data_IF_408738332621
#
_entry.id   IF_408738332621
#
_cell.length_a   1.000
_cell.length_b   1.000
_cell.length_c   1.000
_cell.angle_alpha   90.00
_cell.angle_beta   90.00
_cell.angle_gamma   90.00
#
_symmetry.space_group_name_H-M   'P 1'
#
loop_
_entity.id
_entity.type
_entity.pdbx_description
1 polymer ?
#
# COMPACT_ATOMS: atom_id res chain seq x y z
N UNK A 1 -6.69 -20.07 -5.14
CA UNK A 1 -5.59 -20.42 -4.95
C UNK A 1 -5.28 -22.32 -3.87
N UNK A 2 -4.89 -22.08 -2.97
CA UNK A 2 -4.80 -22.78 -2.17
C UNK A 2 -5.82 -24.11 -2.30
N UNK A 3 -6.89 -24.07 -2.68
CA UNK A 3 -8.00 -24.91 -2.73
C UNK A 3 -7.41 -26.14 -4.17
N UNK A 4 -6.99 -25.07 -4.95
CA UNK A 4 -6.55 -25.94 -6.53
C UNK A 4 -5.26 -26.70 -6.04
N UNK A 5 -4.72 -25.94 -4.92
CA UNK A 5 -3.34 -26.65 -4.88
C UNK A 5 -3.17 -27.97 -3.88
N UNK A 6 -4.36 -27.83 -3.17
CA UNK A 6 -4.73 -28.81 -1.90
C UNK A 6 -5.57 -29.94 -1.73
N UNK A 7 -6.94 -29.30 -2.28
CA UNK A 7 -8.03 -29.76 -1.84
C UNK A 7 -8.81 -28.90 -0.82
N UNK A 8 -7.94 -28.60 -0.04
CA UNK A 8 -8.30 -28.14 0.93
C UNK A 8 -9.56 -26.89 1.04
N UNK A 9 -10.95 -27.01 1.64
CA UNK A 9 -11.83 -26.04 1.92
C UNK A 9 -11.52 -24.68 2.87
N UNK A 10 -10.42 -25.07 3.54
CA UNK A 10 -10.12 -24.18 4.14
C UNK A 10 -10.45 -22.29 3.97
N UNK A 11 -10.70 -21.53 4.32
CA UNK A 11 -10.42 -20.00 4.25
C UNK A 11 -9.87 -19.44 5.18
N UNK A 12 -8.79 -18.49 4.43
CA UNK A 12 -8.21 -17.37 5.43
C UNK A 12 -8.55 -16.74 5.93
N UNK A 13 -8.29 -16.22 7.23
CA UNK A 13 -8.71 -15.07 7.82
C UNK A 13 -9.05 -13.81 6.93
N UNK A 14 -7.75 -13.73 6.45
CA UNK A 14 -7.61 -12.19 5.90
C UNK A 14 -8.39 -12.26 4.76
N UNK A 15 -8.60 -12.75 3.80
CA UNK A 15 -9.65 -12.90 2.91
C UNK A 15 -11.12 -12.98 3.37
N UNK A 16 -11.45 -13.61 4.24
CA UNK A 16 -13.08 -13.42 4.93
C UNK A 16 -13.43 -12.38 5.63
N UNK A 17 -12.36 -11.89 6.58
CA UNK A 17 -12.31 -10.72 7.30
C UNK A 17 -12.55 -9.68 6.71
N UNK A 18 -11.52 -9.39 5.59
CA UNK A 18 -11.20 -8.33 4.65
C UNK A 18 -12.31 -7.37 3.81
N UNK A 19 -13.13 -8.96 3.24
CA UNK A 19 -13.81 -8.65 1.76
C UNK A 19 -15.24 -9.51 2.24
N UNK A 20 -15.36 -10.34 3.10
CA UNK A 20 -16.43 -11.14 3.32
C UNK A 20 -16.98 -10.84 4.56
N UNK A 21 -17.22 -9.44 5.27
CA UNK A 21 -17.55 -9.63 6.75
C UNK A 21 -17.45 -10.69 7.56
N UNK A 22 -16.96 -11.54 7.54
CA UNK A 22 -15.90 -12.28 8.72
C UNK A 22 -15.87 -11.35 10.48
N UNK A 23 -16.60 -12.11 11.00
CA UNK A 23 -15.76 -11.23 12.22
C UNK A 23 -15.02 -11.87 12.92
N UNK A 24 -13.86 -12.05 12.54
CA UNK A 24 -12.53 -13.04 12.91
C UNK A 24 -12.21 -12.92 14.78
N UNK A 25 -12.72 -11.13 15.43
CA UNK A 25 -12.61 -11.37 16.89
C UNK A 25 -13.55 -12.10 17.29
N UNK A 26 -14.89 -12.70 16.68
CA UNK A 26 -15.50 -13.69 17.60
C UNK A 26 -15.74 -15.20 16.96
N UNK A 27 -14.93 -14.95 15.95
CA UNK A 27 -14.56 -16.58 15.13
C UNK A 27 -16.30 -16.65 14.48
N UNK A 28 -16.82 -15.86 13.53
CA UNK A 28 -18.01 -16.56 13.25
C UNK A 28 -18.60 -15.35 11.97
N UNK A 29 -19.27 -15.88 11.03
CA UNK A 29 -20.01 -15.00 10.71
C UNK A 29 -21.38 -14.30 10.77
N UNK A 30 -21.67 -13.37 10.41
CA UNK A 30 -22.81 -12.56 10.92
C UNK A 30 -24.29 -12.95 10.52
N UNK A 31 -24.85 -13.74 11.08
CA UNK A 31 -26.04 -14.21 10.25
C UNK A 31 -27.21 -13.19 10.15
N UNK A 32 -27.46 -11.72 10.85
CA UNK A 32 -27.76 -11.07 11.31
C UNK A 32 -27.91 -10.06 9.87
N UNK A 33 -26.29 -9.79 9.48
CA UNK A 33 -26.03 -9.15 8.69
C UNK A 33 -26.57 -9.83 7.01
N UNK A 34 -26.30 -10.64 6.63
CA UNK A 34 -26.97 -11.67 5.54
C UNK A 34 -27.57 -11.69 5.27
N UNK A 35 -28.88 -12.13 6.49
CA UNK A 35 -30.45 -11.54 6.39
C UNK A 35 -30.74 -10.67 5.85
N UNK A 36 -30.09 -9.12 6.48
CA UNK A 36 -30.48 -7.75 6.15
C UNK A 36 -30.14 -7.72 4.55
N UNK A 37 -29.48 -8.04 4.02
CA UNK A 37 -28.44 -7.48 2.61
C UNK A 37 -29.84 -8.81 1.54
N UNK A 38 -30.28 -9.65 2.02
CA UNK A 38 -31.16 -10.14 0.95
C UNK A 38 -30.13 -11.52 1.08
N UNK A 39 -29.14 -12.26 1.36
CA UNK A 39 -28.47 -13.05 1.03
C UNK A 39 -28.49 -14.31 2.42
N UNK A 40 -29.82 -14.65 2.73
CA UNK A 40 -29.97 -15.16 4.08
C UNK A 40 -30.36 -16.43 3.84
N UNK A 41 -30.42 -17.28 2.50
CA UNK A 41 -29.82 -18.92 2.08
C UNK A 41 -28.08 -19.10 2.32
N UNK A 42 -27.24 -18.17 2.83
CA UNK A 42 -26.33 -18.11 3.26
C UNK A 42 -26.02 -18.84 4.85
N UNK A 43 -27.24 -18.22 5.08
CA UNK A 43 -27.09 -18.95 6.86
C UNK A 43 -27.98 -19.64 7.06
N UNK A 44 -28.53 -19.96 6.49
CA UNK A 44 -29.88 -21.47 6.23
C UNK A 44 -28.92 -22.55 5.93
N UNK A 45 -27.67 -21.87 5.05
CA UNK A 45 -26.62 -23.74 4.31
C UNK A 45 -25.89 -23.51 5.89
N UNK A 46 -26.08 -22.34 6.74
CA UNK A 46 -24.72 -22.72 7.89
C UNK A 46 -23.25 -22.54 7.09
N UNK A 47 -23.79 -21.18 5.97
CA UNK A 47 -22.39 -20.88 5.66
C UNK A 47 -21.54 -21.87 4.72
N UNK A 48 -21.93 -22.57 4.25
CA UNK A 48 -21.04 -24.16 3.54
C UNK A 48 -20.31 -23.13 2.51
N UNK A 49 -21.11 -22.84 1.71
CA UNK A 49 -20.73 -22.51 0.45
C UNK A 49 -19.79 -20.70 0.22
N UNK A 50 -19.80 -20.59 1.47
CA UNK A 50 -18.84 -19.32 1.16
C UNK A 50 -17.61 -20.05 2.41
N UNK A 51 -17.42 -21.18 3.33
CA UNK A 51 -16.80 -21.31 3.92
C UNK A 51 -17.10 -21.64 5.80
N UNK A 52 -16.78 -22.78 6.02
CA UNK A 52 -16.77 -23.04 7.55
C UNK A 52 -15.63 -23.31 8.49
N UNK A 53 -14.69 -23.80 7.87
CA UNK A 53 -12.86 -23.37 8.49
C UNK A 53 -12.09 -22.34 7.96
N UNK A 54 -11.85 -21.32 9.22
CA UNK A 54 -11.57 -20.45 8.59
C UNK A 54 -9.80 -20.83 9.66
N UNK A 55 -8.82 -20.45 8.93
CA UNK A 55 -7.54 -20.46 9.64
C UNK A 55 -6.56 -19.40 9.51
N UNK A 56 -5.33 -19.45 10.46
CA UNK A 56 -4.56 -17.89 10.29
C UNK A 56 -3.82 -18.23 8.92
N UNK A 57 -2.99 -16.63 8.58
CA UNK A 57 -2.14 -16.45 7.48
C UNK A 57 -1.03 -17.87 8.12
N UNK A 58 -0.91 -18.60 7.36
CA UNK A 58 0.89 -19.75 7.39
C UNK A 58 0.16 -21.12 7.86
N UNK A 59 -0.99 -21.41 7.77
CA UNK A 59 -1.48 -22.58 8.53
C UNK A 59 -1.51 -23.63 7.39
N UNK A 60 -0.45 -24.48 7.96
CA UNK A 60 -0.68 -25.72 6.81
C UNK A 60 -1.98 -26.34 6.61
N UNK A 61 -2.14 -26.62 5.14
CA UNK A 61 -3.71 -26.93 4.71
C UNK A 61 -3.38 -28.58 3.83
N UNK A 62 -4.22 -29.27 4.14
CA UNK A 62 -4.55 -30.39 3.65
C UNK A 62 -3.60 -31.51 3.71
N UNK A 63 -2.95 -31.77 2.89
CA UNK A 63 -1.86 -32.62 3.36
C UNK A 63 -1.04 -32.06 2.23
N UNK A 64 -0.52 -30.77 2.05
CA UNK A 64 0.26 -29.87 1.32
C UNK A 64 -0.67 -30.03 -0.53
N UNK A 65 0.70 -29.91 -0.97
CA UNK A 65 0.03 -30.38 -2.47
C UNK A 65 0.06 -31.33 -3.41
N UNK A 66 -1.39 -31.24 -3.77
CA UNK A 66 -1.72 -32.54 -4.58
C UNK A 66 -1.04 -33.62 -5.50
N UNK A 67 -1.13 -34.12 -6.04
CA UNK A 67 0.03 -35.40 -7.40
C UNK A 67 -0.28 -34.53 -8.53
N UNK A 68 -1.53 -33.75 -8.73
CA UNK A 68 -1.69 -32.83 -9.77
C UNK A 68 -1.31 -31.64 -10.27
N UNK A 69 -1.47 -30.80 -8.74
CA UNK A 69 -0.59 -29.85 -8.47
C UNK A 69 1.00 -29.63 -8.46
N UNK A 70 1.39 -30.42 -7.91
CA UNK A 70 2.91 -30.70 -7.33
C UNK A 70 3.52 -31.16 -9.30
N UNK A 71 2.53 -31.64 -10.20
CA UNK A 71 3.07 -31.84 -11.53
C UNK A 71 2.71 -30.85 -12.07
N UNK A 72 1.83 -30.53 -11.84
CA UNK A 72 1.85 -28.48 -12.89
C UNK A 72 3.10 -27.81 -12.66
N UNK A 73 3.17 -27.56 -11.34
CA UNK A 73 4.30 -26.71 -10.83
C UNK A 73 5.64 -27.46 -10.93
N UNK A 74 5.85 -28.08 -11.11
CA UNK A 74 7.65 -29.55 -11.01
C UNK A 74 7.63 -29.27 -9.78
N UNK A 75 6.86 -29.57 -8.70
CA UNK A 75 7.18 -29.67 -7.94
C UNK A 75 6.99 -31.30 -6.66
N UNK A 76 7.36 -31.46 -5.68
CA UNK A 76 7.16 -32.78 -5.20
C UNK A 76 5.63 -33.02 -4.39
N UNK A 77 5.01 -34.06 -5.06
CA UNK A 77 3.40 -33.67 -4.29
C UNK A 77 3.66 -33.59 -2.26
N UNK A 78 2.95 -32.92 -1.71
CA UNK A 78 2.63 -33.15 -0.58
C UNK A 78 3.74 -31.71 0.28
N UNK A 79 4.50 -31.08 -0.98
CA UNK A 79 4.83 -30.01 -0.62
C UNK A 79 3.90 -29.25 0.01
N UNK A 80 4.59 -28.94 1.34
CA UNK A 80 3.65 -27.91 2.15
C UNK A 80 3.00 -26.58 1.70
N UNK A 81 1.78 -26.39 1.92
CA UNK A 81 1.06 -25.30 1.38
C UNK A 81 0.13 -24.35 2.67
N UNK A 82 1.03 -23.12 2.24
CA UNK A 82 -0.02 -22.18 3.84
C UNK A 82 -1.59 -21.62 3.29
N UNK A 83 -2.07 -21.26 4.37
CA UNK A 83 -3.06 -20.48 3.83
C UNK A 83 -2.16 -19.10 3.83
N UNK A 84 -3.15 -18.65 2.58
CA UNK A 84 -2.47 -17.44 2.46
C UNK A 84 -3.42 -15.88 2.41
N UNK A 85 -2.57 -14.88 2.24
CA UNK A 85 -3.12 -13.70 2.33
C UNK A 85 -3.54 -13.04 1.14
N UNK A 86 -3.77 -11.84 0.53
CA UNK A 86 -4.32 -10.90 -0.33
C UNK A 86 -3.46 -10.40 -0.83
N UNK A 87 -2.84 -10.15 -2.21
CA UNK A 87 -1.51 -9.79 -2.78
C UNK A 87 -1.11 -8.12 -1.21
N UNK A 88 -2.02 -7.03 -0.84
CA UNK A 88 -1.58 -5.91 -0.03
C UNK A 88 -0.98 -6.19 1.26
N UNK A 89 -1.96 -7.28 1.83
CA UNK A 89 -1.90 -8.07 3.13
C UNK A 89 -0.16 -9.32 2.76
N UNK A 90 -0.10 -9.55 2.41
CA UNK A 90 1.26 -10.46 2.06
C UNK A 90 2.69 -9.63 1.64
N UNK A 91 2.30 -8.38 1.10
CA UNK A 91 3.25 -7.35 1.05
C UNK A 91 3.39 -6.49 1.97
N UNK A 92 2.79 -6.29 2.85
CA UNK A 92 2.62 -5.73 4.89
C UNK A 92 3.65 -7.09 5.24
N UNK A 93 3.26 -8.19 5.18
CA UNK A 93 3.83 -9.34 5.97
C UNK A 93 5.27 -9.02 5.43
N UNK A 94 5.54 -9.36 4.35
CA UNK A 94 7.10 -8.95 4.11
C UNK A 94 8.49 -7.99 3.77
N UNK A 95 7.25 -6.79 4.58
CA UNK A 95 7.44 -5.33 4.77
C UNK A 95 7.45 -4.89 6.14
N UNK A 96 6.43 -4.87 7.23
CA UNK A 96 6.46 -4.30 8.29
C UNK A 96 7.24 -5.09 9.95
N UNK A 97 7.34 -6.62 9.62
CA UNK A 97 7.98 -7.12 10.16
C UNK A 97 9.21 -7.24 9.38
N UNK A 98 10.38 -6.44 9.26
CA UNK A 98 11.36 -6.37 8.58
C UNK A 98 12.26 -6.32 9.68
N UNK A 99 13.40 -6.95 10.25
CA UNK A 99 14.85 -6.37 10.94
C UNK A 99 15.24 -5.00 10.83
N UNK A 100 15.21 -4.02 12.10
CA UNK A 100 16.09 -3.37 11.78
C UNK A 100 15.68 -2.14 12.86
N UNK A 101 16.73 -0.78 13.16
CA UNK A 101 16.24 0.17 14.60
C UNK A 101 15.09 0.69 13.73
N UNK A 102 14.32 1.10 13.12
CA UNK A 102 13.11 2.17 13.02
C UNK A 102 12.20 1.35 12.82
N UNK A 103 11.66 1.68 13.91
CA UNK A 103 10.08 1.56 14.47
C UNK A 103 10.12 0.02 14.47
N UNK A 104 8.58 -0.60 14.95
CA UNK A 104 8.09 -1.51 15.45
C UNK A 104 7.17 -2.24 14.25
N UNK A 105 6.48 -3.26 14.47
CA UNK A 105 5.42 -4.04 13.64
C UNK A 105 4.13 -3.02 13.40
N UNK A 106 3.87 -2.42 15.29
CA UNK A 106 2.36 -1.64 15.33
C UNK A 106 2.80 0.10 14.82
N UNK A 107 4.26 0.20 15.20
CA UNK A 107 4.36 2.08 15.24
C UNK A 107 4.83 2.01 13.29
N UNK A 108 4.86 0.89 12.79
CA UNK A 108 5.46 1.16 10.83
C UNK A 108 4.23 0.81 10.27
N UNK A 109 3.76 1.94 9.04
CA UNK A 109 2.74 1.74 8.22
C UNK A 109 3.79 1.15 6.85
N UNK A 110 3.23 -0.11 6.67
CA UNK A 110 3.63 -0.59 5.00
C UNK A 110 2.69 0.49 4.25
N UNK A 111 3.78 0.99 3.25
CA UNK A 111 3.30 1.81 2.32
C UNK A 111 4.13 0.99 0.58
N UNK A 112 2.67 0.59 0.37
CA UNK A 112 2.59 -0.67 -0.56
C UNK A 112 2.45 0.01 -1.80
N UNK A 113 3.52 0.63 -2.75
CA UNK A 113 3.56 1.44 -3.89
C UNK A 113 3.65 0.75 -5.37
N UNK A 114 2.72 0.44 -5.99
CA UNK A 114 2.53 0.57 -7.14
C UNK A 114 1.64 1.17 -7.80
N UNK A 115 1.13 0.85 -8.92
CA UNK A 115 -0.42 1.37 -9.66
C UNK A 115 -1.28 2.07 -9.08
N UNK A 116 -1.49 1.71 -7.52
CA UNK A 116 -2.34 2.01 -6.25
C UNK A 116 -1.17 2.35 -5.14
N UNK A 117 -1.54 2.78 -4.51
CA UNK A 117 -0.73 2.62 -3.00
C UNK A 117 -1.63 2.16 -1.83
N UNK A 118 -1.59 1.06 -1.35
CA UNK A 118 -1.81 0.26 -0.17
C UNK A 118 -1.30 0.93 1.05
N UNK A 119 -2.09 1.39 2.74
CA UNK A 119 -1.29 1.73 3.78
C UNK A 119 -2.12 0.66 4.45
N UNK A 120 -1.00 0.45 5.05
CA UNK A 120 -1.39 -1.26 6.77
C UNK A 120 -1.19 -1.04 7.75
N UNK A 121 -1.34 -0.41 8.71
CA UNK A 121 -0.90 -0.45 9.63
C UNK A 121 -1.60 -1.08 11.04
N UNK A 122 -0.98 -1.68 11.76
CA UNK A 122 -1.17 -2.43 13.00
C UNK A 122 -1.32 -2.30 14.15
N UNK A 123 -2.50 -2.76 15.25
CA UNK A 123 -2.27 -2.43 16.41
C UNK A 123 -3.32 -3.60 17.29
N UNK A 124 -2.58 -3.42 18.75
CA UNK A 124 -3.03 -4.08 19.75
C UNK A 124 -4.34 -4.70 20.08
N UNK A 125 -5.18 -3.42 20.08
CA UNK A 125 -6.20 -2.53 20.34
C UNK A 125 -6.97 -2.12 19.55
N UNK A 126 -8.37 -2.93 18.77
CA UNK A 126 -9.20 -2.45 17.45
C UNK A 126 -9.27 -0.37 17.63
N UNK A 127 -8.90 -0.14 16.53
CA UNK A 127 -9.05 1.35 16.47
C UNK A 127 -10.03 1.28 15.00
N UNK A 128 -10.77 2.66 15.01
CA UNK A 128 -11.78 2.73 14.39
C UNK A 128 -11.48 4.12 13.45
N UNK A 129 -10.83 4.46 12.34
CA UNK A 129 -10.61 5.46 11.70
C UNK A 129 -11.80 5.76 10.38
N UNK A 130 -12.08 6.50 10.50
CA UNK A 130 -13.26 7.19 9.51
C UNK A 130 -12.37 7.56 7.83
N UNK A 131 -12.98 6.74 6.90
CA UNK A 131 -12.38 6.75 5.62
C UNK A 131 -11.10 5.43 5.58
N UNK A 132 -11.19 4.98 6.43
CA UNK A 132 -9.95 3.58 6.41
C UNK A 132 -10.66 2.22 6.70
N UNK A 133 -10.12 1.32 6.01
CA UNK A 133 -11.25 0.05 5.92
C UNK A 133 -10.34 -0.33 7.33
N UNK A 134 -11.43 -1.61 8.04
CA UNK A 134 -11.03 -2.37 9.48
C UNK A 134 -11.37 -1.69 10.50
N UNK A 135 -11.09 -1.68 11.65
CA UNK A 135 -10.31 -2.70 12.26
C UNK A 135 -10.45 -4.20 11.80
N UNK A 136 -9.86 -5.30 11.37
CA UNK A 136 -9.69 -6.30 10.96
C UNK A 136 -8.59 -7.32 11.83
N UNK A 137 -9.17 -7.44 13.03
CA UNK A 137 -8.25 -8.88 13.35
C UNK A 137 -7.63 -9.61 12.80
N UNK A 138 -6.40 -10.01 13.06
CA UNK A 138 -5.51 -11.36 12.43
C UNK A 138 -5.39 -11.23 10.85
N UNK A 139 -6.05 -10.30 10.12
CA UNK A 139 -5.76 -9.95 8.72
C UNK A 139 -4.76 -9.97 8.22
N UNK A 140 -3.91 -9.74 9.34
CA UNK A 140 -2.39 -9.86 8.19
C UNK A 140 -1.49 -10.27 8.93
N UNK A 141 -0.88 -9.59 10.09
CA UNK A 141 -0.16 -10.07 11.22
C UNK A 141 -1.28 -10.79 12.14
N UNK A 142 -1.26 -12.14 12.43
CA UNK A 142 -1.37 -12.67 13.71
C UNK A 142 -2.18 -12.07 15.13
N UNK A 143 -2.78 -12.28 15.42
CA UNK A 143 -3.20 -11.29 16.93
C UNK A 143 -2.95 -9.71 16.47
N UNK A 144 -2.44 -9.37 15.89
CA UNK A 144 -2.66 -7.86 15.46
C UNK A 144 -4.41 -7.29 14.84
N UNK A 145 -4.74 -6.16 14.87
CA UNK A 145 -5.77 -5.52 14.30
C UNK A 145 -4.82 -5.05 13.22
N UNK A 146 -5.50 -4.89 12.07
CA UNK A 146 -5.27 -4.02 10.82
C UNK A 146 -6.25 -3.16 10.15
N UNK A 147 -5.57 -1.97 10.19
CA UNK A 147 -6.32 -0.90 9.03
C UNK A 147 -5.59 -0.56 8.11
N UNK A 148 -6.58 -0.60 6.94
CA UNK A 148 -6.12 -0.80 5.92
C UNK A 148 -6.82 0.37 5.19
N UNK A 149 -5.78 1.08 4.65
CA UNK A 149 -6.22 2.61 4.24
C UNK A 149 -5.35 2.81 2.38
N UNK A 150 -5.59 4.04 2.33
CA UNK A 150 -4.41 4.27 0.76
C UNK A 150 -5.38 4.84 -0.34
N UNK A 151 -4.53 4.59 -1.59
CA UNK A 151 -4.73 5.83 -2.77
C UNK A 151 -5.23 5.34 -3.75
N UNK A 152 -6.25 5.04 -4.19
CA UNK A 152 -6.87 4.47 -5.38
C UNK A 152 -6.15 4.11 -6.17
N UNK A 153 -5.45 5.42 -7.15
CA UNK A 153 -4.60 5.82 -7.94
C UNK A 153 -2.98 6.16 -7.40
N UNK A 154 -2.05 5.84 -7.48
CA UNK A 154 -0.70 6.56 -7.31
C UNK A 154 0.23 6.09 -8.38
N UNK A 155 0.85 4.91 -8.89
CA UNK A 155 1.85 5.17 -9.28
C UNK A 155 1.25 5.34 -10.94
N UNK A 156 -0.48 4.66 -11.25
CA UNK A 156 -1.30 5.22 -12.28
C UNK A 156 -1.41 6.60 -12.41
N UNK A 157 -1.69 7.68 -11.37
CA UNK A 157 -2.25 8.84 -11.09
C UNK A 157 -0.98 9.53 -11.52
N UNK A 158 0.33 9.29 -11.43
CA UNK A 158 1.63 10.03 -11.84
C UNK A 158 1.85 9.87 -13.54
N UNK A 159 1.56 8.64 -13.84
CA UNK A 159 2.04 8.07 -15.62
C UNK A 159 0.72 8.98 -16.06
N UNK A 160 -0.11 8.92 -15.29
CA UNK A 160 -1.60 9.53 -16.25
C UNK A 160 -1.35 11.14 -16.30
N UNK A 161 -0.72 11.92 -15.39
CA UNK A 161 -0.15 13.45 -14.66
C UNK A 161 0.38 13.82 -15.84
N UNK A 162 1.93 12.93 -16.24
CA UNK A 162 2.62 13.37 -16.72
C UNK A 162 2.57 13.05 -18.21
N UNK A 163 1.54 12.96 -18.54
CA UNK A 163 1.42 12.26 -19.93
C UNK A 163 0.37 13.00 -20.44
N UNK A 164 -0.27 14.40 -19.96
CA UNK A 164 -1.39 15.27 -19.99
C UNK A 164 -0.47 15.94 -20.78
N UNK A 165 1.04 16.26 -19.82
CA UNK A 165 2.03 17.56 -20.54
C UNK A 165 2.58 17.25 -22.30
N UNK A 166 2.44 18.70 -22.57
CA UNK A 166 2.96 18.83 -24.02
C UNK A 166 4.12 17.38 -24.60
N UNK A 167 5.17 17.97 -23.30
CA UNK A 167 6.44 17.25 -24.00
C UNK A 167 6.64 15.70 -23.89
N UNK A 168 5.28 14.99 -23.06
CA UNK A 168 5.66 13.70 -22.63
C UNK A 168 5.64 12.95 -23.92
N UNK A 169 5.52 13.02 -25.14
CA UNK A 169 5.99 12.56 -26.22
C UNK A 169 7.38 12.44 -26.33
N UNK A 170 8.20 13.38 -26.61
CA UNK A 170 9.31 13.59 -26.24
C UNK A 170 10.05 12.68 -25.54
N UNK A 171 9.69 13.37 -24.03
CA UNK A 171 10.43 12.52 -22.92
C UNK A 171 10.19 10.50 -22.84
N UNK A 172 8.95 10.21 -23.50
CA UNK A 172 8.91 9.21 -23.53
C UNK A 172 9.83 8.10 -24.59
N UNK A 173 10.31 9.18 -25.68
CA UNK A 173 10.66 8.62 -26.42
C UNK A 173 12.61 8.54 -25.93
N UNK A 174 12.62 9.74 -25.01
CA UNK A 174 14.18 9.37 -24.33
C UNK A 174 14.25 8.33 -23.39
N UNK A 175 13.10 8.07 -22.88
CA UNK A 175 13.29 7.40 -22.09
C UNK A 175 13.39 5.70 -22.53
N UNK A 176 12.44 5.67 -23.52
CA UNK A 176 12.52 4.31 -24.07
C UNK A 176 13.91 3.99 -24.94
N UNK A 177 14.86 5.33 -25.80
CA UNK A 177 16.19 5.17 -25.80
C UNK A 177 17.14 4.94 -24.72
N UNK A 178 16.48 5.09 -23.34
CA UNK A 178 17.49 4.61 -22.44
C UNK A 178 17.29 3.25 -21.77
N UNK A 179 16.26 2.82 -22.52
CA UNK A 179 15.48 1.07 -21.65
C UNK A 179 14.75 1.44 -20.91
N UNK A 180 13.90 2.88 -20.41
CA UNK A 180 13.77 3.09 -19.16
C UNK A 180 12.23 3.11 -19.09
N UNK A 181 11.25 3.47 -17.95
CA UNK A 181 9.94 3.88 -17.88
C UNK A 181 9.68 5.31 -18.59
N UNK A 182 8.79 5.81 -18.45
CA UNK A 182 9.14 7.88 -18.22
C UNK A 182 8.89 7.97 -17.12
N UNK A 183 8.10 7.57 -16.09
CA UNK A 183 8.59 7.64 -14.67
C UNK A 183 9.74 7.62 -13.67
N UNK A 184 10.78 6.68 -14.74
CA UNK A 184 11.88 5.72 -14.00
C UNK A 184 13.07 7.33 -14.43
N UNK A 185 12.55 7.59 -15.94
CA UNK A 185 13.50 8.72 -16.61
C UNK A 185 13.19 10.14 -16.18
N UNK A 186 11.98 10.74 -16.02
CA UNK A 186 11.62 11.65 -14.95
C UNK A 186 12.31 11.93 -13.83
N UNK A 187 12.28 10.65 -13.23
CA UNK A 187 13.27 10.74 -11.38
C UNK A 187 14.78 10.97 -12.05
N UNK A 188 14.99 9.82 -12.82
CA UNK A 188 16.25 10.32 -13.02
C UNK A 188 16.74 11.82 -13.37
N UNK A 189 15.96 12.34 -13.97
CA UNK A 189 15.90 13.66 -14.66
C UNK A 189 15.92 14.93 -13.34
N UNK A 190 15.00 14.29 -12.15
CA UNK A 190 14.42 15.34 -11.30
C UNK A 190 15.97 15.01 -10.64
N UNK A 191 16.29 14.01 -10.34
CA UNK A 191 17.33 13.31 -9.35
C UNK A 191 19.04 14.21 -9.92
N UNK A 192 19.41 14.32 -11.46
CA UNK A 192 20.10 14.94 -11.82
C UNK A 192 20.56 17.02 -11.81
N UNK A 193 19.31 16.98 -10.95
CA UNK A 193 18.64 18.76 -11.07
C UNK A 193 19.28 18.88 -9.38
N UNK A 194 20.00 18.26 -8.65
CA UNK A 194 19.93 18.36 -7.36
C UNK A 194 18.71 17.39 -6.55
N UNK A 195 17.98 16.69 -7.02
CA UNK A 195 17.35 15.84 -6.58
C UNK A 195 16.42 16.45 -5.38
N UNK A 196 15.99 15.87 -4.52
CA UNK A 196 14.80 17.06 -3.17
C UNK A 196 15.08 17.70 -2.64
N UNK A 197 16.41 18.06 -2.97
CA UNK A 197 16.70 19.43 -2.21
C UNK A 197 16.44 20.69 -3.55
N UNK A 198 16.58 20.65 -4.92
CA UNK A 198 15.71 21.52 -5.51
C UNK A 198 14.18 21.49 -5.80
N UNK A 199 13.59 20.75 -4.87
CA UNK A 199 11.74 20.61 -5.61
C UNK A 199 11.48 21.99 -4.90
N UNK A 200 11.71 22.95 -4.51
CA UNK A 200 11.03 24.02 -4.32
C UNK A 200 11.35 24.67 -5.79
N UNK A 201 12.06 24.38 -6.54
CA UNK A 201 12.71 25.01 -7.84
C UNK A 201 12.48 24.56 -8.79
N UNK A 202 12.18 23.41 -8.78
CA UNK A 202 11.68 22.29 -10.01
C UNK A 202 10.33 22.74 -10.28
N UNK A 203 9.65 22.00 -9.06
CA UNK A 203 8.03 22.47 -9.23
C UNK A 203 7.13 24.07 -9.20
N UNK A 204 8.24 25.29 -8.39
CA UNK A 204 7.42 26.48 -8.66
C UNK A 204 6.58 26.38 -7.85
N UNK A 205 5.51 27.01 -8.83
CA UNK A 205 3.98 27.59 -8.27
C UNK A 205 3.01 26.13 -8.89
N UNK A 206 3.24 25.68 -9.18
CA UNK A 206 2.55 23.93 -9.19
C UNK A 206 2.18 23.49 -8.23
N UNK A 207 0.92 22.87 -8.07
CA UNK A 207 -0.19 22.02 -6.88
C UNK A 207 -1.08 21.16 -7.91
N UNK A 208 -0.55 20.22 -6.93
CA UNK A 208 -1.02 18.74 -8.09
C UNK A 208 -2.22 18.14 -6.58
N UNK A 209 -2.97 17.97 -6.68
CA UNK A 209 -4.01 16.40 -5.94
C UNK A 209 -4.22 15.62 -6.71
N UNK A 210 -3.63 14.63 -6.44
CA UNK A 210 -3.36 13.43 -7.55
C UNK A 210 -4.81 11.96 -7.67
N UNK A 211 -5.80 12.90 -7.51
CA UNK A 211 -7.03 12.10 -6.92
C UNK A 211 -8.12 11.76 -8.29
N UNK A 212 -7.18 11.21 -9.24
CA UNK A 212 -7.67 11.30 -10.37
C UNK A 212 -9.02 9.67 -10.63
N UNK A 213 -9.24 9.17 -9.41
CA UNK A 213 -9.59 7.97 -8.96
C UNK A 213 -10.68 7.93 -7.86
N UNK A 214 -11.14 9.20 -7.60
CA UNK A 214 -11.38 9.17 -6.20
C UNK A 214 -10.41 9.52 -4.86
N UNK A 215 -11.04 9.79 -4.10
CA UNK A 215 -9.86 9.46 -2.43
C UNK A 215 -10.72 8.01 -1.77
N UNK A 216 -9.71 7.22 -1.95
CA UNK A 216 -9.97 6.31 -1.15
C UNK A 216 -10.05 6.49 0.93
N UNK A 217 -9.03 6.89 0.97
CA UNK A 217 -8.40 7.26 2.39
C UNK A 217 -7.80 8.65 2.66
N UNK A 218 -8.28 9.31 3.72
CA UNK A 218 -9.09 9.06 4.65
C UNK A 218 -10.57 9.70 4.40
N UNK A 219 -10.92 9.82 3.52
CA UNK A 219 -12.64 10.50 3.04
C UNK A 219 -13.24 9.67 2.49
N UNK A 220 -12.96 8.74 2.26
CA UNK A 220 -13.95 7.93 1.62
C UNK A 220 -14.63 8.10 0.27
N UNK A 221 -14.47 9.19 -0.56
CA UNK A 221 -14.91 10.17 -2.00
C UNK A 221 -14.69 9.96 -2.97
N UNK A 222 -15.24 8.70 -3.48
CA UNK A 222 -14.90 7.53 -4.91
C UNK A 222 -15.79 9.43 -5.79
N UNK A 223 -16.33 10.55 -5.76
CA UNK A 223 -16.50 11.61 -6.16
C UNK A 223 -15.53 12.48 -6.34
N UNK A 224 -14.70 12.62 -5.83
CA UNK A 224 -13.39 13.30 -5.72
C UNK A 224 -12.75 13.11 -7.16
N UNK A 225 -11.87 14.40 -7.64
CA UNK A 225 -10.99 14.19 -8.96
C UNK A 225 -10.00 15.42 -8.73
N UNK A 226 -9.26 15.14 -9.84
CA UNK A 226 -7.85 15.34 -9.47
C UNK A 226 -7.49 16.81 -9.62
N UNK A 227 -7.11 17.45 -9.23
CA UNK A 227 -6.92 18.67 -9.33
C UNK A 227 -5.36 19.19 -9.91
N UNK A 228 -5.38 20.61 -10.76
CA UNK A 228 -3.91 21.03 -10.81
C UNK A 228 -4.13 22.49 -10.75
N UNK A 229 -3.12 23.20 -9.70
CA UNK A 229 -3.15 24.42 -10.31
C UNK A 229 -1.77 25.09 -10.40
N UNK A 230 -1.60 26.49 -10.68
CA UNK A 230 -0.32 27.24 -10.77
C UNK A 230 0.77 26.94 -12.13
N UNK A 231 -0.30 26.35 -13.46
CA UNK A 231 0.12 25.82 -14.68
C UNK A 231 0.46 27.25 -15.21
N UNK A 232 1.32 27.36 -15.88
CA UNK A 232 1.71 28.59 -16.93
C UNK A 232 1.75 28.25 -18.16
N UNK A 233 2.45 28.73 -19.28
CA UNK A 233 2.86 28.33 -20.56
C UNK A 233 3.73 27.64 -20.75
N UNK A 234 4.57 27.47 -20.17
CA UNK A 234 5.44 26.68 -20.12
C UNK A 234 5.93 24.80 -20.31
N UNK A 235 5.89 24.91 -21.62
CA UNK A 235 5.79 23.48 -22.05
C UNK A 235 6.86 22.90 -22.29
N UNK A 236 8.10 22.90 -21.56
CA UNK A 236 9.24 22.50 -21.68
C UNK A 236 9.67 21.40 -21.04
N UNK A 237 10.98 20.60 -20.95
CA UNK A 237 10.75 18.82 -20.87
C UNK A 237 11.53 19.63 -19.00
N UNK A 238 11.84 20.67 -18.80
CA UNK A 238 11.96 21.32 -17.22
C UNK A 238 10.59 21.33 -16.75
N UNK A 239 9.70 21.67 -17.41
CA UNK A 239 8.54 21.74 -16.81
C UNK A 239 7.56 20.69 -16.51
N UNK A 240 7.91 19.99 -17.43
CA UNK A 240 7.12 18.15 -17.27
C UNK A 240 7.95 17.69 -15.90
N UNK A 241 9.72 17.45 -15.79
CA UNK A 241 10.36 16.94 -14.76
C UNK A 241 9.98 17.73 -13.11
N UNK A 242 9.22 19.20 -13.47
CA UNK A 242 8.27 19.59 -12.05
C UNK A 242 7.18 19.52 -12.07
N UNK A 243 6.43 19.04 -13.19
CA UNK A 243 4.92 18.52 -12.84
C UNK A 243 5.15 17.12 -12.25
N UNK A 244 6.17 16.33 -12.48
CA UNK A 244 6.36 15.20 -11.78
C UNK A 244 6.69 15.35 -10.37
N UNK A 245 7.57 15.94 -10.02
CA UNK A 245 8.30 16.12 -8.95
C UNK A 245 6.86 16.88 -8.02
N UNK A 246 5.72 17.49 -8.43
CA UNK A 246 5.18 18.17 -7.85
C UNK A 246 3.68 17.16 -7.91
N UNK A 247 3.59 16.02 -8.77
CA UNK A 247 2.48 14.84 -8.34
C UNK A 247 3.12 14.08 -7.24
N UNK A 248 4.23 13.83 -7.41
CA UNK A 248 5.02 12.87 -6.19
C UNK A 248 4.71 12.82 -4.83
N UNK A 249 5.35 15.17 -5.14
CA UNK A 249 4.69 15.40 -3.80
C UNK A 249 2.84 15.29 -2.88
N UNK A 250 2.21 15.56 -4.41
CA UNK A 250 0.89 15.46 -4.11
C UNK A 250 0.73 14.04 -3.04
N UNK A 251 1.24 13.05 -3.51
CA UNK A 251 0.95 11.10 -3.46
C UNK A 251 1.07 11.68 -1.59
N UNK A 252 2.68 12.17 -1.25
CA UNK A 252 2.91 12.03 -0.37
C UNK A 252 1.94 12.89 1.11
N UNK A 253 1.45 14.48 0.24
CA UNK A 253 0.43 15.32 1.15
C UNK A 253 -0.62 13.86 1.27
N UNK A 254 -1.25 13.49 0.50
CA UNK A 254 -2.26 12.44 0.78
C UNK A 254 -1.62 11.24 1.95
N UNK A 255 -0.60 11.05 1.66
CA UNK A 255 -0.47 9.74 2.64
C UNK A 255 -0.26 10.21 3.97
N UNK A 256 0.39 11.95 3.76
CA UNK A 256 0.35 12.40 4.96
C UNK A 256 -1.19 12.58 5.75
N UNK A 257 -1.99 12.68 4.60
CA UNK A 257 -2.99 12.71 5.59
C UNK A 257 -3.74 11.40 6.09
N UNK A 258 -3.73 10.42 5.46
CA UNK A 258 -3.61 8.98 5.83
C UNK A 258 -2.90 9.05 7.71
N UNK A 259 -2.09 9.12 7.10
CA UNK A 259 -1.09 8.71 8.82
C UNK A 259 -1.68 10.08 9.89
N UNK A 260 -1.88 11.17 9.23
CA UNK A 260 -2.96 11.94 10.54
C UNK A 260 -4.20 11.30 11.31
N UNK A 261 -5.02 11.23 10.63
CA UNK A 261 -6.06 10.67 10.42
C UNK A 261 -5.75 9.45 11.78
N UNK A 262 -4.70 8.61 11.17
CA UNK A 262 -4.45 7.30 11.73
C UNK A 262 -4.05 7.56 13.31
N UNK A 263 -3.37 9.14 13.56
CA UNK A 263 -3.03 9.38 14.72
C UNK A 263 -3.89 9.95 15.45
N UNK A 264 -4.72 10.54 14.99
CA UNK A 264 -6.08 11.04 15.30
C UNK A 264 -7.15 10.19 16.77
N UNK A 265 -6.78 8.55 16.03
CA UNK A 265 -7.10 7.41 16.31
C UNK A 265 -6.39 6.61 17.57
N UNK A 266 -5.26 7.02 17.84
CA UNK A 266 -4.08 6.49 18.44
C UNK A 266 -3.03 5.58 18.13
N UNK A 267 -3.49 5.13 16.62
CA UNK A 267 -2.42 4.83 15.74
C UNK A 267 -0.84 5.34 16.24
N UNK A 268 -0.21 4.78 16.50
CA UNK A 268 1.26 5.37 16.83
C UNK A 268 2.22 4.73 16.00
N UNK A 269 2.03 5.39 14.33
CA UNK A 269 2.57 4.98 13.06
C UNK A 269 3.85 6.47 13.18
N UNK A 270 5.02 5.35 13.51
CA UNK A 270 6.57 6.76 13.24
C UNK A 270 7.24 6.36 12.36
N UNK A 271 7.02 5.33 11.61
CA UNK A 271 7.83 4.87 10.59
C UNK A 271 6.91 4.51 8.63
N UNK A 272 7.48 5.37 7.78
CA UNK A 272 7.05 4.73 6.70
C UNK A 272 7.72 3.75 5.96
N UNK A 273 6.98 2.28 6.00
CA UNK A 273 7.95 1.53 4.79
C UNK A 273 7.77 1.39 3.82
N UNK A 274 8.49 1.96 2.73
CA UNK A 274 7.73 1.63 1.14
C UNK A 274 8.40 0.21 0.64
N UNK A 275 7.28 0.09 -0.26
CA UNK A 275 7.77 -1.14 -0.96
C UNK A 275 6.97 -1.07 -2.07
N UNK A 276 7.14 -2.09 -3.65
CA UNK A 276 6.77 -1.95 -4.81
C UNK A 276 7.51 -1.31 -5.71
N UNK A 277 7.27 -1.54 -6.83
CA UNK A 277 7.77 -0.68 -8.01
C UNK A 277 8.10 1.16 -7.83
N UNK A 278 6.95 1.48 -7.64
CA UNK A 278 6.95 2.74 -7.78
C UNK A 278 7.75 3.27 -6.42
N UNK A 279 7.70 2.92 -5.49
CA UNK A 279 8.73 3.07 -3.91
C UNK A 279 10.18 2.98 -4.48
N UNK A 280 11.04 2.33 -5.33
CA UNK A 280 12.10 2.08 -5.72
C UNK A 280 13.29 3.23 -6.10
N UNK A 281 12.65 4.52 -6.48
CA UNK A 281 13.45 5.42 -6.74
C UNK A 281 13.84 6.35 -5.24
N UNK A 282 15.24 6.40 -5.23
CA UNK A 282 15.77 7.21 -4.14
C UNK A 282 15.24 8.42 -4.09
N UNK A 283 14.53 9.39 -5.01
CA UNK A 283 13.92 10.59 -5.33
C UNK A 283 12.63 10.43 -4.40
N UNK A 284 12.04 9.37 -5.23
CA UNK A 284 10.55 9.42 -4.58
C UNK A 284 10.46 9.29 -3.12
N UNK A 285 11.62 8.44 -2.54
CA UNK A 285 11.65 7.97 -0.72
C UNK A 285 11.75 8.97 0.03
N UNK A 286 12.48 10.17 -0.76
CA UNK A 286 12.79 11.48 0.11
C UNK A 286 11.82 12.08 0.26
N UNK A 287 11.16 12.24 -1.70
CA UNK A 287 9.85 13.14 -1.21
C UNK A 287 9.20 12.76 -0.47
N UNK A 288 8.47 11.63 -0.24
CA UNK A 288 7.82 10.49 0.32
C UNK A 288 8.14 11.12 2.00
N UNK A 289 9.47 11.35 2.54
CA UNK A 289 9.71 11.54 3.63
C UNK A 289 9.42 13.25 3.91
N UNK A 290 9.77 14.16 3.06
CA UNK A 290 9.78 15.15 3.34
C UNK A 290 8.16 16.10 3.28
N UNK A 291 7.28 15.35 2.40
CA UNK A 291 5.90 15.71 2.35
C UNK A 291 5.18 15.20 3.59
N UNK A 292 5.09 13.85 4.30
CA UNK A 292 4.79 13.03 5.15
C UNK A 292 5.52 13.72 6.66
N UNK A 293 6.48 14.28 6.80
CA UNK A 293 7.28 14.43 8.07
C UNK A 293 7.42 13.42 8.87
N UNK A 294 7.54 12.20 7.92
CA UNK A 294 7.73 10.39 8.76
C UNK A 294 9.21 10.31 8.05
N UNK A 295 9.65 9.26 9.15
CA UNK A 295 10.88 8.44 8.76
C UNK A 295 10.51 7.68 7.40
N UNK A 296 11.04 7.73 6.24
CA UNK A 296 10.73 6.40 5.32
C UNK A 296 11.96 5.66 4.86
N UNK A 297 11.32 4.51 5.32
CA UNK A 297 12.65 3.08 5.28
C UNK A 297 12.24 2.24 3.95
N UNK A 298 12.90 1.90 3.13
CA UNK A 298 12.87 0.95 1.81
C UNK A 298 12.64 -0.60 2.59
N UNK A 299 12.29 -1.56 1.91
CA UNK A 299 12.47 -2.77 2.01
C UNK A 299 13.54 -3.44 1.80
N UNK A 300 14.39 -4.62 1.50
CA UNK A 300 15.47 -4.65 0.89
C UNK A 300 15.24 -5.51 -0.14
N UNK A 301 14.13 -5.89 0.31
CA UNK A 301 13.02 -6.97 -0.83
C UNK A 301 12.77 -6.18 -2.09
N UNK A 302 12.76 -6.73 -3.33
CA UNK A 302 12.30 -6.07 -4.25
C UNK A 302 11.13 -6.34 -4.40
N UNK A 303 10.54 -7.80 -4.09
CA UNK A 303 9.50 -7.88 -4.06
C UNK A 303 8.36 -8.78 -2.66
N UNK A 304 8.07 -7.82 -2.34
CA UNK A 304 7.85 -8.12 -1.04
C UNK A 304 6.51 -8.97 -1.08
N UNK A 305 5.45 -8.69 -1.77
CA UNK A 305 4.41 -9.71 -1.96
C UNK A 305 4.92 -11.26 -2.45
N UNK A 306 5.89 -11.49 -3.12
CA UNK A 306 6.35 -12.90 -2.81
C UNK A 306 7.37 -13.26 -1.84
N UNK A 307 7.96 -12.20 -0.98
CA UNK A 307 8.58 -12.38 -0.15
C UNK A 307 7.57 -12.72 1.63
N UNK A 308 6.66 -12.17 1.36
CA UNK A 308 5.06 -12.68 2.13
C UNK A 308 4.75 -13.48 2.33
N UNK A 309 4.31 -13.90 0.73
CA UNK A 309 4.05 -15.56 0.41
C UNK A 309 5.01 -16.81 0.80
N UNK A 310 6.16 -16.33 0.98
CA UNK A 310 7.42 -17.47 0.80
C UNK A 310 7.43 -17.23 2.44
N UNK A 311 7.35 -16.28 3.34
CA UNK A 311 7.51 -16.41 4.59
C UNK A 311 6.37 -17.09 5.25
N UNK A 312 4.79 -17.27 4.60
CA UNK A 312 3.36 -17.80 4.90
C UNK A 312 4.02 -19.66 4.81
N UNK A 313 4.40 -19.80 3.67
CA UNK A 313 5.47 -21.29 3.42
C UNK A 313 5.90 -21.89 4.05
N UNK A 314 7.03 -20.92 4.33
CA UNK A 314 8.21 -21.24 5.75
C UNK A 314 7.61 -21.76 6.84
N UNK A 315 6.70 -21.32 7.54
CA UNK A 315 5.62 -21.20 8.42
C UNK A 315 4.75 -22.27 8.04
N UNK A 316 4.16 -22.73 7.55
CA UNK A 316 3.60 -24.60 7.42
C UNK A 316 4.65 -25.05 6.91
N UNK A 317 5.33 -24.88 6.63
CA UNK A 317 6.79 -26.23 6.39
C UNK A 317 7.17 -26.55 7.83
N UNK A 318 6.90 -25.52 9.00
CA UNK A 318 7.98 -25.73 10.17
C UNK A 318 9.08 -24.76 9.90
N UNK A 319 9.61 -24.36 8.91
CA UNK A 319 11.20 -23.80 8.75
C UNK A 319 10.82 -22.69 10.39
N UNK A 320 10.14 -21.63 10.53
CA UNK A 320 10.14 -20.62 11.39
C UNK A 320 8.51 -21.46 12.29
N UNK A 321 8.70 -20.91 13.61
CA UNK A 321 7.22 -21.23 14.36
C UNK A 321 5.96 -20.33 13.97
N UNK A 322 6.21 -19.12 13.94
CA UNK A 322 5.27 -18.07 13.78
C UNK A 322 5.24 -16.92 12.66
N UNK A 323 4.66 -16.38 11.69
CA UNK A 323 4.51 -15.31 10.96
C UNK A 323 5.62 -14.14 12.10
N UNK A 324 5.24 -13.90 12.68
CA UNK A 324 6.38 -12.97 12.89
C UNK A 324 7.93 -13.18 13.35
N UNK A 325 8.17 -14.69 13.40
CA UNK A 325 9.07 -14.92 13.54
C UNK A 325 10.40 -15.22 12.04
N UNK A 326 9.11 -15.51 11.22
CA UNK A 326 9.38 -15.74 9.72
C UNK A 326 9.67 -14.16 9.15
N UNK A 327 9.33 -13.24 9.58
CA UNK A 327 8.80 -11.62 9.05
C UNK A 327 10.51 -11.11 9.71
N UNK A 328 10.42 -11.15 10.73
CA UNK A 328 11.83 -10.90 11.37
C UNK A 328 13.11 -12.01 10.76
N UNK A 329 13.37 -12.79 11.14
CA UNK A 329 13.97 -13.43 10.04
C UNK A 329 14.19 -13.73 8.66
N UNK A 330 13.20 -13.32 7.55
CA UNK A 330 13.64 -13.12 6.19
C UNK A 330 13.68 -11.58 5.25
N UNK A 331 13.10 -10.68 6.14
CA UNK A 331 12.93 -9.42 5.57
C UNK A 331 14.05 -8.39 6.12
N UNK A 332 14.62 -7.57 5.58
CA UNK A 332 15.24 -6.35 6.73
C UNK A 332 14.94 -5.32 5.99
N UNK A 333 15.19 -4.01 7.00
CA UNK A 333 14.64 -2.48 6.47
C UNK A 333 16.38 -2.43 5.65
N UNK A 334 16.48 -1.30 4.68
CA UNK A 334 17.35 -0.83 3.80
C UNK A 334 17.35 0.38 3.98
N UNK A 335 17.73 0.85 2.90
CA UNK A 335 18.02 3.03 2.97
C UNK A 335 17.05 3.29 3.94
N UNK A 336 16.97 4.42 4.77
CA UNK A 336 16.54 5.02 5.64
C UNK A 336 16.91 7.03 4.92
N UNK A 337 15.23 7.08 5.07
CA UNK A 337 15.09 8.84 4.19
C UNK A 337 14.53 9.42 5.66
N UNK A 338 15.45 10.43 6.19
CA UNK A 338 14.74 11.05 6.89
C UNK A 338 14.13 12.85 6.19
N UNK A 339 13.16 13.62 6.84
CA UNK A 339 12.58 14.44 6.18
C UNK A 339 13.90 15.33 6.62
N UNK A 340 13.91 16.43 5.92
CA UNK A 340 15.03 17.54 5.25
C UNK A 340 13.97 18.83 5.90
N UNK A 341 15.00 18.76 7.32
CA UNK A 341 14.17 19.80 8.09
C UNK A 341 14.35 21.57 7.45
N UNK A 342 15.09 21.54 6.41
CA UNK A 342 14.87 22.75 5.88
C UNK A 342 14.16 23.03 5.12
N UNK A 343 13.48 22.21 4.03
CA UNK A 343 12.10 22.15 3.79
C UNK A 343 10.53 22.33 4.34
N UNK A 344 10.97 21.46 5.55
CA UNK A 344 9.78 21.45 6.35
C UNK A 344 8.72 22.54 6.34
N UNK A 345 9.28 23.58 6.76
CA UNK A 345 8.19 25.01 6.18
C UNK A 345 7.76 25.09 5.15
N UNK A 346 8.14 25.06 4.03
CA UNK A 346 7.78 24.56 2.69
C UNK A 346 6.78 23.61 2.43
N UNK A 347 6.89 22.24 3.13
CA UNK A 347 5.97 21.20 2.63
C UNK A 347 4.75 21.56 3.44
N UNK A 348 4.62 22.26 4.42
CA UNK A 348 3.76 22.28 5.25
C UNK A 348 2.78 23.56 4.81
N UNK A 349 3.65 24.77 4.16
CA UNK A 349 2.48 25.70 3.16
C UNK A 349 1.83 24.87 2.05
N UNK A 350 2.20 23.76 1.48
CA UNK A 350 2.00 23.52 0.07
C UNK A 350 0.71 22.19 0.87
N UNK A 351 1.35 21.72 1.86
CA UNK A 351 -0.24 21.00 2.49
C UNK A 351 -1.26 21.67 2.60
N UNK A 352 -1.11 22.70 3.35
CA UNK A 352 -2.25 23.61 3.42
C UNK A 352 -2.86 23.88 2.09
N UNK A 353 -1.86 24.31 1.26
CA UNK A 353 -2.69 24.56 -0.35
C UNK A 353 -3.66 23.36 -0.34
N UNK A 354 -2.68 21.86 -0.36
CA UNK A 354 -3.59 21.19 -0.91
C UNK A 354 -4.82 20.82 -0.35
N UNK A 355 -4.53 20.77 1.16
CA UNK A 355 -6.08 20.19 1.86
C UNK A 355 -6.99 21.70 1.46
N UNK A 356 -6.80 22.91 0.85
CA UNK A 356 -7.44 23.80 0.41
C UNK A 356 -7.97 23.32 -1.09
N UNK A 357 -7.11 23.24 -1.55
CA UNK A 357 -7.30 22.84 -3.18
C UNK A 357 -8.62 21.23 -3.17
N UNK A 358 -8.21 20.45 -2.30
CA UNK A 358 -9.58 19.07 -1.98
C UNK A 358 -11.14 20.10 -1.46
N UNK A 359 -10.84 20.94 -0.53
CA UNK A 359 -12.11 21.79 -0.24
C UNK A 359 -12.72 22.53 -1.36
N UNK A 360 -12.17 23.04 -2.05
CA UNK A 360 -12.32 23.66 -3.49
C UNK A 360 -13.20 22.40 -4.35
N UNK A 361 -12.25 21.28 -4.67
CA UNK A 361 -12.74 20.48 -5.71
C UNK A 361 -14.30 20.06 -4.75
N UNK A 362 -14.46 19.38 -3.22
CA UNK A 362 -15.30 19.73 -3.11
C UNK A 362 -16.99 20.19 -3.37
N UNK A 363 -16.23 21.59 -3.09
CA UNK A 363 -17.21 22.96 -2.80
C UNK A 363 -17.99 23.04 -4.91
N UNK A 364 -16.90 22.69 -5.73
CA UNK A 364 -17.21 22.90 -7.41
C UNK A 364 -18.11 21.44 -7.79
N UNK A 365 -18.11 20.37 -6.77
CA UNK A 365 -18.74 19.10 -7.04
C UNK A 365 -20.67 19.29 -6.54
N UNK A 366 -21.00 19.92 -5.75
CA UNK A 366 -21.98 20.01 -4.81
C UNK A 366 -21.80 19.41 -3.56
#
# INVERSE_FOLDING_TARGET
LTWRATGSLARSVCTVTCKWTYLAHESRWDETYFRKIGLGALADEAFTRIGTEIVPAGAALGGGLTAQAAADLGLNPGTEVAAGLIDAHAGGVGTVGARGDFGSVPSRMAYVFGTSACTMSSTAEPAFVDGVWGPYFSAMVPGLWLNEGGQSAAGAAIDHLVRMHPAAGEATAKAQAEGLSLSAWLSLQAQSRNGAAATPALVGGIHVVPEFLGNRAPFADPDARALIAGLDLDTSLDSLVGLYVAGVCGLGYGARQIVRAEHDKGIPVDTIVVSGGAGQSPLVRQLLADTTGMVVVASTSPEPVLLGSAMLGAVAAGAYKDVAAAMAGMSELGEVYHPDATLAGWHAKRFAAFELLQQAGKAIRG
#
